data_IF_524775273980
#
_entry.id   IF_524775273980
#
_cell.length_a   1.000
_cell.length_b   1.000
_cell.length_c   1.000
_cell.angle_alpha   90.00
_cell.angle_beta   90.00
_cell.angle_gamma   90.00
#
_symmetry.space_group_name_H-M   'P 1'
#
loop_
_entity.id
_entity.type
_entity.pdbx_description
1 polymer ?
#
# COMPACT_ATOMS: atom_id res chain seq x y z
N UNK A 1 15.88 -14.70 5.82
CA UNK A 1 15.97 -14.42 4.44
C UNK A 1 15.28 -12.91 4.60
N UNK A 2 15.56 -12.07 4.19
CA UNK A 2 15.34 -10.55 3.80
C UNK A 2 13.64 -9.86 2.96
N UNK A 3 13.41 -11.04 2.45
CA UNK A 3 12.59 -11.26 1.68
C UNK A 3 11.66 -12.54 1.16
N UNK A 4 10.45 -12.81 0.75
CA UNK A 4 9.86 -13.85 0.31
C UNK A 4 9.88 -13.69 -0.98
N UNK A 5 10.34 -13.10 -1.94
CA UNK A 5 10.40 -13.56 -2.78
C UNK A 5 9.55 -12.39 -3.77
N UNK A 6 9.60 -12.52 -4.90
CA UNK A 6 8.31 -11.62 -6.26
C UNK A 6 6.63 -12.22 -5.65
N UNK A 7 5.66 -11.34 -5.24
CA UNK A 7 4.65 -11.50 -5.02
C UNK A 7 3.88 -11.24 -5.76
N UNK A 8 4.41 -9.78 -6.80
CA UNK A 8 3.47 -9.79 -7.99
C UNK A 8 4.18 -8.29 -8.63
N UNK A 9 3.83 -7.45 -9.62
CA UNK A 9 4.16 -6.20 -10.50
C UNK A 9 3.35 -5.34 -10.25
N UNK A 10 3.37 -4.27 -9.74
CA UNK A 10 2.76 -3.24 -10.34
C UNK A 10 2.71 -2.05 -11.61
N UNK A 11 1.99 -2.39 -12.09
CA UNK A 11 2.06 -1.40 -13.69
C UNK A 11 0.96 -0.76 -13.87
N UNK A 12 1.50 0.87 -13.79
CA UNK A 12 0.85 2.14 -14.23
C UNK A 12 0.84 1.95 -15.67
N UNK A 13 -0.46 2.49 -15.65
CA UNK A 13 -0.88 2.90 -17.09
C UNK A 13 -1.76 4.47 -16.81
N UNK A 14 -2.06 4.99 -18.26
CA UNK A 14 -3.08 5.61 -18.56
C UNK A 14 -4.13 5.69 -19.12
N UNK A 15 -4.94 4.45 -18.74
CA UNK A 15 -6.01 4.02 -19.07
C UNK A 15 -6.19 1.89 -18.52
N UNK A 16 -6.77 2.18 -16.87
CA UNK A 16 -6.75 1.33 -16.20
C UNK A 16 -8.07 0.04 -17.24
N UNK A 17 -9.20 0.27 -18.09
CA UNK A 17 -9.59 -0.04 -18.43
C UNK A 17 -9.25 -0.80 -20.02
N UNK A 18 -8.64 -0.24 -20.49
CA UNK A 18 -7.94 -1.03 -21.68
C UNK A 18 -6.52 -1.79 -21.14
N UNK A 19 -6.03 -1.66 -20.40
CA UNK A 19 -4.71 -2.15 -19.54
C UNK A 19 -5.43 -3.88 -19.04
N UNK A 20 -6.76 -3.32 -18.44
CA UNK A 20 -7.55 -4.20 -17.90
C UNK A 20 -7.87 -5.41 -18.99
N UNK A 21 -8.33 -4.86 -19.79
CA UNK A 21 -8.65 -5.96 -21.04
C UNK A 21 -7.69 -6.53 -21.83
N UNK A 22 -6.32 -6.01 -22.02
CA UNK A 22 -5.45 -6.53 -22.15
C UNK A 22 -4.27 -7.68 -21.80
N UNK A 23 -4.69 -7.12 -20.27
CA UNK A 23 -4.22 -8.49 -19.31
C UNK A 23 -5.39 -10.03 -18.90
N UNK A 24 -6.76 -9.23 -18.71
CA UNK A 24 -7.46 -9.99 -19.08
C UNK A 24 -7.48 -11.28 -21.06
N UNK A 25 -6.93 -10.92 -21.62
CA UNK A 25 -7.02 -11.59 -23.02
C UNK A 25 -5.71 -12.53 -22.76
N UNK A 26 -5.20 -12.51 -21.78
CA UNK A 26 -3.67 -13.33 -21.67
C UNK A 26 -4.30 -14.58 -20.22
N UNK A 27 -5.68 -14.60 -19.94
CA UNK A 27 -6.47 -15.60 -18.71
C UNK A 27 -6.09 -14.63 -17.50
N UNK A 28 -5.62 -13.11 -17.03
CA UNK A 28 -5.75 -13.13 -16.17
C UNK A 28 -7.26 -12.88 -15.42
N UNK A 29 -7.73 -13.04 -14.08
CA UNK A 29 -8.55 -12.41 -13.41
C UNK A 29 -8.67 -11.75 -12.61
N UNK A 30 -9.67 -10.73 -12.92
CA UNK A 30 -9.77 -9.72 -11.40
C UNK A 30 -10.09 -10.28 -9.99
N UNK A 31 -9.06 -9.79 -9.08
CA UNK A 31 -9.31 -10.34 -7.51
C UNK A 31 -9.80 -9.44 -6.72
N UNK A 32 -9.77 -8.02 -7.60
CA UNK A 32 -10.04 -6.68 -6.86
C UNK A 32 -9.93 -5.66 -7.49
N UNK A 33 -11.07 -5.40 -7.78
CA UNK A 33 -11.06 -3.94 -8.57
C UNK A 33 -11.45 -3.16 -7.37
N UNK A 34 -11.29 -1.48 -7.74
CA UNK A 34 -11.24 0.04 -7.06
C UNK A 34 -11.96 0.46 -7.91
N UNK A 35 -12.88 1.48 -7.00
CA UNK A 35 -13.72 2.71 -8.06
C UNK A 35 -12.79 4.24 -8.39
N UNK A 36 -11.22 3.65 -8.63
CA UNK A 36 -10.36 4.75 -8.61
C UNK A 36 -9.34 4.23 -9.70
N UNK A 37 -9.46 3.50 -10.61
CA UNK A 37 -8.65 3.22 -11.63
C UNK A 37 -7.70 2.14 -11.26
N UNK A 38 -8.21 1.02 -10.55
CA UNK A 38 -6.70 0.14 -9.76
C UNK A 38 -7.35 -1.13 -9.72
N UNK A 39 -6.63 -1.98 -9.45
CA UNK A 39 -7.09 -3.25 -9.48
C UNK A 39 -6.05 -4.70 -9.37
N UNK A 40 -5.84 -5.73 -8.34
CA UNK A 40 -5.30 -7.17 -9.01
C UNK A 40 -6.04 -7.87 -9.62
N UNK A 41 -5.10 -8.27 -10.32
CA UNK A 41 -5.54 -9.87 -11.47
C UNK A 41 -4.44 -10.86 -11.14
N UNK A 42 -4.93 -11.52 -11.48
CA UNK A 42 -4.26 -13.39 -11.16
C UNK A 42 -4.69 -13.98 -12.72
N UNK A 43 -3.37 -14.95 -12.29
CA UNK A 43 -3.32 -16.04 -13.47
C UNK A 43 -4.27 -17.76 -12.69
N UNK A 44 -5.31 -17.87 -13.16
CA UNK A 44 -5.29 -19.45 -12.67
C UNK A 44 -4.31 -20.45 -12.64
N UNK A 45 -3.70 -20.27 -13.16
CA UNK A 45 -2.16 -21.09 -12.74
C UNK A 45 -1.67 -21.10 -12.46
N UNK A 46 -1.49 -20.03 -10.98
CA UNK A 46 -0.62 -19.16 -10.35
C UNK A 46 0.16 -18.63 -10.82
N UNK A 47 1.60 -18.47 -9.57
CA UNK A 47 2.13 -17.15 -9.74
C UNK A 47 2.05 -15.85 -9.47
N UNK A 48 2.86 -14.84 -9.71
CA UNK A 48 2.47 -13.36 -9.05
C UNK A 48 1.65 -12.51 -9.31
N UNK A 49 0.82 -11.90 -9.13
CA UNK A 49 -0.31 -11.09 -9.08
C UNK A 49 0.31 -9.95 -10.42
N UNK A 50 -0.19 -9.32 -10.80
CA UNK A 50 -0.57 -8.01 -11.68
C UNK A 50 -1.62 -6.90 -11.09
N UNK A 51 -0.98 -6.43 -9.97
CA UNK A 51 -1.33 -4.72 -9.71
C UNK A 51 -1.55 -3.56 -10.46
N UNK A 52 -2.69 -3.26 -11.50
CA UNK A 52 -2.75 -2.21 -12.31
C UNK A 52 -2.83 -0.70 -11.72
N UNK A 53 -2.44 0.14 -11.78
CA UNK A 53 -3.13 1.22 -11.37
C UNK A 53 -2.85 2.76 -12.18
N UNK A 54 -4.13 3.55 -12.44
CA UNK A 54 -4.09 4.49 -13.40
C UNK A 54 -2.91 6.12 -12.92
N UNK A 55 -2.60 6.05 -13.60
CA UNK A 55 -1.90 7.77 -12.87
C UNK A 55 -1.81 8.49 -14.06
N UNK A 56 -1.80 9.35 -14.11
CA UNK A 56 -1.75 10.60 -14.98
C UNK A 56 -0.64 11.62 -15.35
N UNK A 57 0.15 11.55 -14.10
CA UNK A 57 1.27 12.11 -13.68
C UNK A 57 2.74 11.51 -14.14
N UNK A 58 3.28 12.04 -14.85
CA UNK A 58 4.89 11.38 -14.95
C UNK A 58 4.75 10.23 -16.19
N UNK A 59 5.65 9.51 -16.14
CA UNK A 59 6.23 8.37 -17.28
C UNK A 59 5.33 7.25 -16.39
N UNK A 60 4.36 6.28 -16.95
CA UNK A 60 4.05 5.03 -16.35
C UNK A 60 5.15 3.73 -16.33
N UNK A 61 5.09 3.56 -15.23
CA UNK A 61 6.25 2.36 -14.67
C UNK A 61 6.26 1.23 -14.58
N UNK A 62 6.35 0.28 -14.90
CA UNK A 62 6.42 -1.24 -14.48
C UNK A 62 7.61 -1.64 -13.60
N UNK A 63 7.15 -2.05 -11.82
CA UNK A 63 7.71 -2.55 -11.31
C UNK A 63 7.87 -3.79 -10.59
N UNK A 64 8.35 -4.79 -10.29
CA UNK A 64 8.08 -6.30 -9.42
C UNK A 64 7.86 -5.28 -7.94
N UNK A 65 7.29 -6.28 -7.08
CA UNK A 65 6.56 -6.15 -5.42
C UNK A 65 7.56 -7.16 -4.78
N UNK A 66 8.47 -7.02 -4.16
CA UNK A 66 8.91 -8.26 -3.05
C UNK A 66 8.20 -7.78 -1.52
N UNK A 67 7.99 -9.57 -1.32
CA UNK A 67 7.32 -9.76 -0.05
C UNK A 67 8.73 -9.54 0.83
N UNK A 68 8.70 -8.69 2.14
CA UNK A 68 9.70 -8.27 3.62
C UNK A 68 8.73 -9.17 4.22
N UNK A 69 9.18 -9.81 5.11
CA UNK A 69 8.61 -10.65 6.40
C UNK A 69 8.10 -9.25 7.65
N UNK A 70 9.57 -8.65 7.42
CA UNK A 70 9.33 -7.45 8.41
C UNK A 70 9.71 -6.33 8.72
N UNK A 71 9.63 -4.97 8.21
CA UNK A 71 10.28 -3.51 8.19
C UNK A 71 11.23 -3.58 8.51
N UNK A 72 11.54 -3.62 10.01
CA UNK A 72 12.02 -3.00 10.71
C UNK A 72 13.06 -3.90 10.87
N UNK A 73 13.58 -5.40 10.29
CA UNK A 73 14.52 -5.91 10.53
C UNK A 73 14.85 -6.37 9.25
N UNK A 74 14.81 -5.57 7.90
CA UNK A 74 15.34 -5.51 6.89
C UNK A 74 16.02 -5.22 6.71
N UNK A 75 17.34 -6.01 6.66
CA UNK A 75 18.64 -5.55 6.59
C UNK A 75 19.38 -6.82 5.46
N UNK A 76 18.89 -6.76 3.92
CA UNK A 76 20.23 -7.50 2.83
C UNK A 76 21.49 -7.43 2.80
N UNK A 77 22.00 -7.94 2.29
CA UNK A 77 23.76 -8.25 1.97
C UNK A 77 24.18 -7.17 1.67
N UNK A 78 23.27 -6.41 0.70
CA UNK A 78 24.15 -5.01 0.07
C UNK A 78 22.69 -3.93 0.40
N UNK A 79 23.12 -2.94 1.13
CA UNK A 79 22.60 -1.55 1.10
C UNK A 79 21.91 -1.33 -0.15
N UNK A 80 20.54 -1.27 0.44
CA UNK A 80 19.91 -0.41 -0.39
C UNK A 80 19.84 0.95 -1.19
N UNK A 81 19.46 1.22 -2.76
CA UNK A 81 19.55 2.61 -2.84
C UNK A 81 17.70 2.76 -2.41
N UNK A 82 17.31 3.73 -1.30
CA UNK A 82 16.14 3.73 -1.00
C UNK A 82 15.52 5.38 -2.22
N UNK A 83 14.62 5.06 -3.00
CA UNK A 83 14.21 6.23 -3.52
C UNK A 83 13.03 6.79 -2.58
N UNK A 84 12.24 5.57 -1.23
CA UNK A 84 11.23 6.12 -0.41
C UNK A 84 11.65 5.22 0.71
N UNK A 85 11.81 5.52 2.09
CA UNK A 85 11.76 4.84 3.00
C UNK A 85 10.38 3.86 3.62
N UNK A 86 10.41 3.00 4.16
CA UNK A 86 9.23 1.90 4.82
C UNK A 86 8.48 3.13 5.39
N UNK A 87 7.06 2.94 4.65
CA UNK A 87 5.77 3.86 5.11
C UNK A 87 4.62 3.01 5.37
N UNK A 88 3.77 3.48 6.26
CA UNK A 88 2.44 2.94 6.07
C UNK A 88 1.69 3.21 5.04
N UNK A 89 0.90 2.43 4.46
CA UNK A 89 -0.14 2.77 3.01
C UNK A 89 -1.27 2.00 3.81
N UNK A 90 -2.19 2.88 3.49
CA UNK A 90 -3.97 2.81 3.33
C UNK A 90 -4.39 1.25 3.13
N UNK A 91 -3.87 0.34 2.09
CA UNK A 91 -3.83 -0.56 2.18
C UNK A 91 -3.55 -2.13 3.03
N UNK A 92 -2.38 -1.66 3.82
CA UNK A 92 -2.83 -2.30 4.78
C UNK A 92 -1.47 -3.05 5.08
N UNK A 93 -0.30 -2.37 4.07
CA UNK A 93 0.86 -2.65 4.33
C UNK A 93 1.96 -1.38 4.89
N UNK A 94 3.19 -1.63 5.13
CA UNK A 94 4.46 -0.92 4.91
C UNK A 94 4.98 -1.55 3.50
N UNK A 95 5.17 -0.23 3.02
CA UNK A 95 5.59 -0.03 1.94
C UNK A 95 7.00 0.76 1.59
N UNK A 96 8.13 0.18 0.54
CA UNK A 96 9.23 1.25 0.62
C UNK A 96 9.83 1.00 -0.85
N UNK A 97 10.35 1.92 -1.69
CA UNK A 97 10.54 2.39 -2.65
C UNK A 97 12.36 1.77 -3.10
N UNK A 98 12.65 0.81 -3.31
CA UNK A 98 13.71 0.95 -3.42
C UNK A 98 14.54 1.25 -4.94
N UNK A 99 16.25 1.45 -5.72
CA UNK A 99 16.62 1.41 -7.04
C UNK A 99 17.37 0.04 -6.85
N UNK A 100 17.23 -0.57 -8.02
CA UNK A 100 18.24 -1.33 -8.67
C UNK A 100 19.39 -0.93 -9.50
N UNK A 101 20.87 -1.73 -10.09
CA UNK A 101 21.77 -0.84 -10.30
C UNK A 101 21.43 0.30 -11.51
N UNK A 102 20.45 -0.25 -12.04
CA UNK A 102 20.20 0.25 -13.40
C UNK A 102 19.45 1.20 -12.62
N UNK A 103 18.61 1.97 -11.93
CA UNK A 103 17.77 2.77 -11.40
C UNK A 103 16.26 2.12 -11.64
N UNK A 104 16.04 1.17 -11.61
CA UNK A 104 14.61 1.02 -12.03
C UNK A 104 13.97 0.66 -10.57
N UNK A 105 13.07 0.92 -10.59
CA UNK A 105 11.84 0.69 -9.21
C UNK A 105 11.81 -1.05 -8.67
N UNK A 106 12.30 -0.88 -7.97
CA UNK A 106 11.19 -2.36 -6.95
C UNK A 106 10.92 -1.26 -5.81
N UNK A 107 9.40 -2.31 -5.80
CA UNK A 107 8.58 -1.97 -4.19
C UNK A 107 8.89 -3.18 -2.96
N UNK A 108 8.95 -2.73 -2.00
CA UNK A 108 9.45 -3.59 -0.88
C UNK A 108 7.89 -3.50 -0.13
N UNK A 109 6.99 -4.84 0.54
CA UNK A 109 6.05 -4.66 1.00
C UNK A 109 6.15 -5.39 2.30
N UNK A 110 5.74 -4.57 3.48
CA UNK A 110 5.90 -5.64 4.47
C UNK A 110 4.48 -5.73 5.38
N UNK A 111 4.28 -6.23 6.12
CA UNK A 111 2.83 -6.09 7.06
C UNK A 111 2.85 -4.68 8.13
N UNK A 112 1.54 -4.40 8.11
CA UNK A 112 1.60 -3.33 9.27
C UNK A 112 2.22 -3.47 10.41
N UNK A 113 3.16 -2.34 11.43
CA UNK A 113 3.50 -2.62 13.06
C UNK A 113 2.54 -3.03 13.52
N UNK A 114 2.27 -4.04 14.53
CA UNK A 114 1.79 -4.35 15.40
C UNK A 114 1.02 -3.13 16.06
N UNK A 115 -0.55 -2.82 15.88
CA UNK A 115 -1.33 -1.63 17.13
C UNK A 115 -0.83 -0.67 15.74
N UNK A 116 -0.65 -0.48 14.70
CA UNK A 116 -0.82 0.02 13.36
C UNK A 116 -2.50 0.18 13.31
N UNK A 117 -3.05 -0.20 12.87
CA UNK A 117 -4.75 -0.61 12.57
C UNK A 117 -5.71 0.29 12.95
N UNK A 118 -5.92 1.37 14.12
CA UNK A 118 -6.69 1.44 14.71
C UNK A 118 -6.79 3.09 14.48
N UNK A 119 -7.16 3.15 13.30
CA UNK A 119 -7.29 4.99 12.54
C UNK A 119 -8.18 5.05 12.09
N UNK A 120 -9.76 4.83 11.91
CA UNK A 120 -10.81 5.25 12.06
C UNK A 120 -11.85 4.62 12.65
N UNK A 121 -12.46 6.08 13.43
CA UNK A 121 -14.09 5.52 13.78
C UNK A 121 -14.19 5.67 15.69
N UNK A 122 -13.13 7.08 16.22
CA UNK A 122 -13.96 7.31 17.57
C UNK A 122 -14.40 9.13 17.31
N UNK A 123 -16.25 8.86 17.05
CA UNK A 123 -16.64 9.93 17.24
C UNK A 123 -17.24 9.73 18.43
N UNK A 124 -16.96 10.07 19.21
CA UNK A 124 -17.50 10.33 20.95
C UNK A 124 -16.27 11.71 21.80
N UNK A 125 -17.18 12.82 21.89
CA UNK A 125 -16.40 13.71 22.30
C UNK A 125 -16.18 13.98 23.82
N UNK A 126 -16.05 15.02 24.50
CA UNK A 126 -15.15 14.44 25.50
C UNK A 126 -15.86 14.50 26.90
N UNK A 127 -16.02 14.10 27.48
CA UNK A 127 -16.56 14.37 29.11
C UNK A 127 -15.97 15.90 29.31
N UNK A 128 -16.76 16.56 30.43
CA UNK A 128 -16.67 17.56 30.96
C UNK A 128 -17.38 18.30 31.56
N UNK A 129 -18.28 17.75 32.09
CA UNK A 129 -19.01 18.30 33.53
C UNK A 129 -18.06 18.99 34.61
N UNK A 130 -17.87 20.06 34.25
CA UNK A 130 -17.01 20.60 35.58
C UNK A 130 -18.29 21.84 35.61
N UNK A 131 -18.41 21.85 37.63
CA UNK A 131 -19.06 22.65 38.41
C UNK A 131 -19.28 24.12 37.92
N UNK A 132 -20.76 24.21 37.82
CA UNK A 132 -20.74 26.05 38.27
C UNK A 132 -21.00 26.19 39.47
N UNK A 133 -20.03 27.11 39.96
CA UNK A 133 -20.25 28.04 41.42
C UNK A 133 -20.51 29.10 40.77
N UNK A 134 -22.00 29.63 41.40
CA UNK A 134 -22.26 31.27 41.74
C UNK A 134 -23.24 31.45 42.25
N UNK A 135 -23.04 32.14 43.57
CA UNK A 135 -23.42 32.30 44.57
C UNK A 135 -24.95 33.07 44.37
N UNK A 136 -25.92 33.23 45.59
CA UNK A 136 -26.74 34.47 45.33
C UNK A 136 -28.22 33.23 46.57
N UNK A 137 -28.04 34.52 47.37
CA UNK A 137 -28.80 34.57 48.88
C UNK A 137 -30.64 35.02 48.00
N UNK A 138 -31.20 34.41 48.66
CA UNK A 138 -32.66 35.10 49.49
C UNK A 138 -33.67 34.93 49.81
N UNK A 139 -33.80 35.37 51.41
CA UNK A 139 -35.31 35.05 52.51
C UNK A 139 -35.26 33.56 52.51
#
# INVERSE_FOLDING_TARGET
MSTDGIQGFCVETRNYGATAAFWRSFGFRAVLETDHGSGQWQHPAGGPYVFIVERHDGDPRTYPVLGVPDAAAFSPAREPDFAQPFTPQHWGVTQAFVRDPDGRYVSLEAPLPEGAGAGHGGHGGPSGASAHQGSGHHA
#
